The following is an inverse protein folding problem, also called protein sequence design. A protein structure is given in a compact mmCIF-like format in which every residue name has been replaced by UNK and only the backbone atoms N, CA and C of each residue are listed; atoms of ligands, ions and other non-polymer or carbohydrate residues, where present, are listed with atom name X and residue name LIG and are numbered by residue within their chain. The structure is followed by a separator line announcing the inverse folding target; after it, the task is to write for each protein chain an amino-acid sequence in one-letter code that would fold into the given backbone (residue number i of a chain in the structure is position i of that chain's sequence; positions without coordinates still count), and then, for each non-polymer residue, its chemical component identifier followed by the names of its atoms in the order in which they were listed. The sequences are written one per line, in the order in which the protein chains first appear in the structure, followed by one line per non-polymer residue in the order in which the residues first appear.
data_IF_015979741327
#
_entry.id   IF_015979741327
#
_cell.length_a   1.000
_cell.length_b   1.000
_cell.length_c   1.000
_cell.angle_alpha   90.00
_cell.angle_beta   90.00
_cell.angle_gamma   90.00
#
_symmetry.space_group_name_H-M   'P 1'
#
loop_
_entity.id
_entity.type
_entity.pdbx_description
1 polymer ?
#
# COMPACT_ATOMS: atom_id res chain seq x y z
N UNK A 1 -10.19 -8.18 -10.97
CA UNK A 1 -10.09 -9.09 -9.99
C UNK A 1 -8.27 -8.78 -9.85
N UNK A 2 -7.77 -8.75 -8.32
CA UNK A 2 -5.90 -8.60 -8.79
C UNK A 2 -5.18 -9.57 -8.66
N UNK A 3 -4.18 -10.28 -8.25
CA UNK A 3 -3.25 -11.09 -7.66
C UNK A 3 -2.40 -10.17 -6.89
N UNK A 4 -2.22 -10.13 -5.47
CA UNK A 4 -1.29 -9.56 -4.60
C UNK A 4 -0.29 -10.37 -3.81
N UNK A 5 0.96 -9.95 -4.45
CA UNK A 5 2.15 -10.70 -4.53
C UNK A 5 3.22 -9.94 -3.14
N UNK A 6 2.59 -8.91 -2.83
CA UNK A 6 3.63 -7.71 -1.93
C UNK A 6 3.07 -6.89 -1.21
N UNK A 7 3.51 -6.78 -0.31
CA UNK A 7 3.25 -5.03 0.25
C UNK A 7 4.26 -4.79 1.91
N UNK A 8 4.14 -3.34 1.74
CA UNK A 8 4.09 -2.36 3.06
C UNK A 8 3.84 -1.58 3.54
N UNK A 9 3.10 -1.45 4.78
CA UNK A 9 2.38 -0.23 4.90
C UNK A 9 3.81 0.28 5.88
N UNK A 10 3.88 1.61 5.83
CA UNK A 10 4.68 2.80 6.48
C UNK A 10 3.61 3.74 6.69
N UNK A 11 4.63 4.37 7.99
CA UNK A 11 3.80 5.33 8.75
C UNK A 11 2.76 6.42 7.79
N UNK A 12 3.42 6.39 6.63
CA UNK A 12 3.36 7.75 5.96
C UNK A 12 3.16 7.16 4.02
N UNK A 13 3.34 6.14 3.65
CA UNK A 13 2.67 5.42 2.76
C UNK A 13 2.84 4.22 2.26
N UNK A 14 2.38 3.08 1.78
CA UNK A 14 2.20 2.13 1.14
C UNK A 14 2.93 2.18 -0.39
N UNK A 15 3.77 0.60 -0.03
CA UNK A 15 4.33 -0.32 -1.26
C UNK A 15 3.33 -1.11 -1.38
N UNK A 16 2.63 -1.74 -2.84
CA UNK A 16 1.62 -2.88 -2.88
C UNK A 16 2.37 -3.27 -4.56
N UNK A 17 2.95 -5.27 -4.74
CA UNK A 17 3.52 -5.59 -5.62
C UNK A 17 1.55 -6.62 -6.11
N UNK A 18 1.05 -6.28 -7.30
CA UNK A 18 0.72 -6.91 -7.71
C UNK A 18 0.17 -6.97 -9.04
N UNK A 19 -0.67 -7.81 -9.36
CA UNK A 19 -0.94 -8.07 -10.87
C UNK A 19 -2.41 -8.13 -11.23
N UNK A 20 -3.10 -6.88 -12.27
CA UNK A 20 -4.38 -7.57 -12.39
C UNK A 20 -4.82 -7.90 -13.32
N UNK A 21 -5.80 -8.88 -12.86
CA UNK A 21 -6.54 -10.14 -13.64
C UNK A 21 -7.56 -9.67 -14.35
N UNK A 22 -7.66 -10.59 -15.61
CA UNK A 22 -9.02 -9.93 -16.20
C UNK A 22 -9.29 -9.27 -16.91
N UNK A 23 -8.28 -8.46 -17.39
CA UNK A 23 -8.42 -7.04 -17.87
C UNK A 23 -8.47 -5.81 -16.70
N UNK A 24 -8.30 -6.06 -15.51
CA UNK A 24 -8.75 -4.72 -14.59
C UNK A 24 -7.99 -3.69 -14.93
N UNK A 25 -8.57 -2.70 -15.00
CA UNK A 25 -7.63 -1.09 -14.74
C UNK A 25 -7.34 -1.01 -13.64
N UNK A 26 -6.24 0.07 -13.47
CA UNK A 26 -5.12 0.11 -12.49
C UNK A 26 -6.10 0.56 -11.73
N UNK A 27 -6.54 1.72 -12.38
CA UNK A 27 -7.84 2.96 -11.53
C UNK A 27 -8.44 1.98 -10.84
N UNK A 28 -9.45 0.90 -11.37
CA UNK A 28 -10.16 0.46 -10.97
C UNK A 28 -9.64 -0.14 -9.13
N UNK A 29 -8.40 -0.71 -9.47
CA UNK A 29 -7.95 -1.63 -8.14
C UNK A 29 -7.63 -0.24 -7.39
N UNK A 30 -7.22 0.65 -7.54
CA UNK A 30 -6.61 1.74 -7.21
C UNK A 30 -7.90 2.47 -5.77
N UNK A 31 -8.74 2.56 -6.52
CA UNK A 31 -10.33 3.02 -6.38
C UNK A 31 -10.57 2.02 -5.13
N UNK A 32 -10.90 1.04 -5.25
CA UNK A 32 -11.35 -0.33 -4.58
C UNK A 32 -10.10 -0.36 -3.32
N UNK A 33 -8.83 -0.08 -3.43
CA UNK A 33 -8.31 0.25 -2.57
C UNK A 33 -8.19 1.20 -1.77
N UNK A 34 -8.18 2.28 -2.27
CA UNK A 34 -7.87 3.90 -1.80
C UNK A 34 -9.30 4.70 -0.93
N UNK A 35 -10.49 4.17 -1.26
CA UNK A 35 -11.70 4.22 -0.78
C UNK A 35 -12.32 4.69 -0.11
N UNK A 36 -12.19 3.13 0.60
CA UNK A 36 -12.72 2.61 2.08
C UNK A 36 -11.52 3.01 3.29
N UNK A 37 -10.56 2.71 3.01
CA UNK A 37 -9.48 3.45 3.71
C UNK A 37 -9.36 5.34 3.89
N UNK A 38 -9.79 5.72 2.90
CA UNK A 38 -9.94 7.35 3.04
C UNK A 38 -11.15 7.50 4.41
N UNK A 39 -12.50 7.15 4.00
CA UNK A 39 -13.82 6.89 4.35
C UNK A 39 -13.24 6.62 6.27
N UNK A 40 -12.68 5.46 6.34
CA UNK A 40 -12.25 5.11 7.72
C UNK A 40 -11.62 5.99 8.09
N UNK A 41 -10.36 6.65 7.66
CA UNK A 41 -9.29 7.24 8.30
C UNK A 41 -9.91 8.57 8.23
N UNK A 42 -10.80 9.23 7.65
CA UNK A 42 -11.15 10.76 8.05
C UNK A 42 -11.91 10.63 9.08
N UNK A 43 -13.03 9.46 9.58
CA UNK A 43 -13.75 9.26 10.73
C UNK A 43 -12.93 9.07 11.47
N UNK A 44 -11.88 8.57 11.54
CA UNK A 44 -11.06 7.78 12.75
C UNK A 44 -10.60 9.39 13.25
N UNK A 45 -9.89 10.25 12.05
CA UNK A 45 -9.10 11.69 12.72
C UNK A 45 -10.08 12.22 13.59
N UNK A 46 -11.43 12.35 12.63
CA UNK A 46 -12.29 13.54 13.26
C UNK A 46 -12.78 13.24 14.78
N UNK A 47 -12.70 11.81 15.09
CA UNK A 47 -12.68 11.82 16.73
C UNK A 47 -11.51 11.63 17.81
N UNK A 48 -10.09 11.42 16.88
CA UNK A 48 -9.19 10.58 18.19
C UNK A 48 -7.83 11.82 17.83
N UNK A 49 -8.66 12.57 16.79
CA UNK A 49 -6.91 13.61 16.39
C UNK A 49 -7.48 14.97 15.52
N UNK A 50 -8.24 15.69 16.11
CA UNK A 50 -8.70 16.68 14.98
C UNK A 50 -8.00 17.37 14.69
N UNK A 51 -6.86 17.85 15.33
CA UNK A 51 -5.62 18.67 14.81
C UNK A 51 -4.79 18.00 13.92
N UNK A 52 -5.07 16.88 13.57
CA UNK A 52 -4.40 16.41 12.26
C UNK A 52 -5.49 16.70 11.21
N UNK A 53 -6.19 17.28 11.23
CA UNK A 53 -7.22 17.45 10.04
C UNK A 53 -6.60 17.82 9.10
N UNK A 54 -5.70 19.65 9.67
CA UNK A 54 -5.01 20.93 9.30
C UNK A 54 -3.84 19.95 7.90
N UNK A 55 -3.57 19.00 8.25
CA UNK A 55 -2.59 18.45 7.70
C UNK A 55 -3.22 17.25 6.04
N UNK A 56 -4.55 17.28 6.82
CA UNK A 56 -5.26 16.48 5.52
C UNK A 56 -6.20 17.55 4.66
N UNK A 57 -6.03 18.55 4.83
CA UNK A 57 -6.40 19.49 4.03
C UNK A 57 -5.74 19.79 2.29
N UNK A 58 -6.96 19.69 1.96
CA UNK A 58 -6.72 19.97 0.14
C UNK A 58 -7.82 21.00 -0.25
N UNK A 59 -6.61 22.11 -0.25
CA UNK A 59 -7.64 23.15 -1.02
C UNK A 59 -7.08 23.48 -2.35
N UNK A 60 -8.68 23.30 -3.20
CA UNK A 60 -8.96 23.74 -4.57
C UNK A 60 -9.01 25.16 -5.15
N UNK A 61 -8.92 25.21 -6.40
CA UNK A 61 -8.31 26.52 -6.90
C UNK A 61 -9.70 27.58 -6.83
N UNK A 62 -10.94 26.77 -6.87
CA UNK A 62 -12.43 27.71 -6.09
C UNK A 62 -12.50 27.68 -4.70
N UNK A 63 -11.25 27.96 -3.73
CA UNK A 63 -11.16 27.96 -2.71
C UNK A 63 -11.80 26.83 -1.62
N UNK A 64 -12.49 25.94 -2.26
CA UNK A 64 -13.02 24.74 -1.05
C UNK A 64 -11.61 24.00 -0.48
N UNK A 65 -12.08 23.49 0.33
CA UNK A 65 -11.14 22.40 1.24
C UNK A 65 -11.96 21.68 1.78
N UNK A 66 -11.28 20.44 0.94
CA UNK A 66 -11.55 19.13 1.24
C UNK A 66 -10.65 18.37 2.35
N UNK A 67 -11.11 17.21 2.97
CA UNK A 67 -10.20 16.55 3.70
C UNK A 67 -9.48 15.32 3.00
N UNK A 68 -8.23 14.92 2.41
CA UNK A 68 -7.67 13.86 1.97
C UNK A 68 -6.78 12.92 2.63
N UNK A 69 -6.77 11.50 3.02
CA UNK A 69 -6.26 10.65 3.49
C UNK A 69 -4.84 10.35 2.90
N UNK A 70 -4.91 10.06 0.94
CA UNK A 70 -4.33 9.85 0.04
C UNK A 70 -3.87 10.89 -0.55
N UNK A 71 -2.56 11.78 -0.82
CA UNK A 71 -1.91 12.43 -2.16
C UNK A 71 -3.15 12.40 -3.24
N UNK A 72 -3.29 13.47 -4.03
CA UNK A 72 -4.08 13.43 -5.48
C UNK A 72 -3.56 12.41 -6.05
N UNK A 73 -3.82 11.61 -6.84
CA UNK A 73 -3.49 11.48 -8.51
C UNK A 73 -3.57 9.63 -7.87
N UNK A 74 -2.89 8.87 -9.01
CA UNK A 74 -3.12 7.09 -8.55
C UNK A 74 -2.02 6.83 -7.80
N UNK A 75 -0.72 7.87 -7.49
CA UNK A 75 -0.03 7.05 -6.54
C UNK A 75 1.32 7.27 -7.78
N UNK A 76 2.37 5.81 -7.49
CA UNK A 76 3.43 6.44 -8.29
C UNK A 76 3.89 5.12 -8.44
N UNK A 77 3.77 4.51 -10.08
CA UNK A 77 4.02 2.93 -10.41
C UNK A 77 4.87 2.61 -11.03
N UNK A 78 5.09 1.19 -11.21
CA UNK A 78 6.52 0.93 -12.54
C UNK A 78 5.44 -0.48 -12.64
N UNK A 79 5.93 -0.77 -13.86
CA UNK A 79 5.63 -1.99 -14.63
C UNK A 79 6.88 -2.71 -14.21
N UNK A 80 6.75 -3.89 -13.43
CA UNK A 80 7.81 -5.18 -13.48
C UNK A 80 7.40 -5.86 -14.77
N UNK A 81 8.21 -6.60 -15.24
CA UNK A 81 8.14 -7.38 -16.82
C UNK A 81 8.89 -8.65 -16.47
N UNK A 82 9.47 -9.40 -15.24
CA UNK A 82 9.75 -10.11 -15.65
C UNK A 82 9.46 -10.84 -13.73
N UNK A 83 9.16 -12.28 -13.56
CA UNK A 83 9.26 -13.09 -12.12
C UNK A 83 10.45 -12.25 -11.27
N UNK A 84 11.87 -12.28 -12.15
CA UNK A 84 13.00 -11.46 -11.22
C UNK A 84 12.40 -10.52 -10.78
N UNK A 85 12.03 -9.19 -11.63
CA UNK A 85 11.71 -8.17 -11.43
C UNK A 85 10.29 -8.18 -10.00
N UNK A 86 9.82 -8.95 -10.19
CA UNK A 86 8.55 -9.10 -8.70
C UNK A 86 9.07 -9.57 -7.87
N UNK A 87 10.27 -10.42 -7.65
CA UNK A 87 10.99 -10.75 -6.65
C UNK A 87 12.61 -9.77 -5.83
N UNK A 88 12.73 -9.27 -6.25
CA UNK A 88 13.82 -8.22 -6.32
C UNK A 88 12.91 -7.37 -5.68
N UNK A 89 11.61 -6.71 -6.51
CA UNK A 89 10.54 -5.72 -5.89
C UNK A 89 10.07 -6.24 -4.24
N UNK A 90 9.97 -6.84 -4.32
CA UNK A 90 9.51 -7.88 -3.20
C UNK A 90 10.55 -7.48 -1.97
N UNK A 91 11.62 -7.89 -1.94
CA UNK A 91 12.55 -7.82 -1.38
C UNK A 91 13.35 -6.43 -1.21
N UNK A 92 12.82 -6.01 -2.15
CA UNK A 92 13.57 -4.39 -1.97
C UNK A 92 12.23 -3.55 -0.74
N UNK A 93 10.99 -3.59 -1.12
CA UNK A 93 9.96 -3.32 -0.57
C UNK A 93 9.77 -3.48 1.37
N UNK A 94 10.17 -5.04 1.32
CA UNK A 94 10.18 -5.43 2.67
C UNK A 94 11.40 -4.77 3.59
N UNK A 95 12.39 -5.04 3.06
CA UNK A 95 13.71 -3.97 3.60
C UNK A 95 13.15 -2.42 3.92
N UNK A 96 12.54 -1.43 3.02
CA UNK A 96 12.04 -0.30 3.81
C UNK A 96 11.90 0.10 4.93
N UNK A 97 10.99 -0.71 6.34
CA UNK A 97 11.11 -0.27 7.20
C UNK A 97 12.64 -0.53 7.69
N UNK A 98 13.72 -1.39 7.72
CA UNK A 98 15.31 -1.34 8.24
C UNK A 98 16.24 -0.14 7.61
N UNK A 99 15.51 -0.24 6.71
CA UNK A 99 15.90 1.18 5.91
C UNK A 99 15.98 2.23 6.49
N UNK A 100 14.52 2.63 7.14
CA UNK A 100 14.03 3.98 7.50
C UNK A 100 14.27 4.01 8.95
N UNK A 101 15.09 2.77 10.25
CA UNK A 101 15.23 2.40 10.66
C UNK A 101 14.07 2.48 11.77
N UNK A 102 13.27 2.00 11.39
CA UNK A 102 11.67 1.83 12.42
C UNK A 102 11.94 0.18 13.04
N UNK A 103 12.69 -0.78 12.36
CA UNK A 103 13.42 -1.72 13.10
C UNK A 103 14.44 -2.51 12.52
N UNK A 104 14.86 -3.30 13.13
CA UNK A 104 16.22 -3.71 13.10
C UNK A 104 16.24 -5.13 11.91
N UNK A 105 15.69 -5.81 11.74
CA UNK A 105 15.06 -6.78 10.93
C UNK A 105 13.54 -6.67 10.33
N UNK A 106 13.52 -7.13 9.12
CA UNK A 106 12.26 -6.94 8.13
C UNK A 106 11.22 -7.60 8.66
N UNK A 107 11.72 -8.57 9.38
CA UNK A 107 10.65 -9.70 9.60
C UNK A 107 10.08 -9.36 11.45
N UNK A 108 10.87 -7.84 11.78
CA UNK A 108 10.06 -7.21 12.95
C UNK A 108 9.06 -6.36 12.71
N UNK A 109 8.71 -5.97 11.37
CA UNK A 109 8.10 -5.11 11.32
C UNK A 109 6.52 -5.45 10.60
N UNK A 110 5.54 -5.73 11.74
CA UNK A 110 4.11 -6.39 11.19
C UNK A 110 3.67 -6.03 10.54
N UNK A 111 3.64 -4.91 9.87
CA UNK A 111 2.77 -4.42 8.34
C UNK A 111 2.94 -4.46 7.12
N UNK A 112 3.50 -5.78 7.04
CA UNK A 112 4.64 -6.17 5.78
C UNK A 112 4.02 -7.61 5.61
N UNK A 113 4.31 -8.39 4.05
CA UNK A 113 4.05 -9.44 3.72
C UNK A 113 5.15 -9.94 4.19
N UNK A 114 6.62 -9.94 4.48
CA UNK A 114 7.31 -10.36 4.61
C UNK A 114 7.13 -11.87 5.47
N UNK A 115 6.51 -11.62 6.74
CA UNK A 115 6.24 -13.23 6.94
C UNK A 115 5.36 -14.16 6.11
N UNK A 116 4.74 -13.51 5.05
CA UNK A 116 3.90 -14.50 3.57
C UNK A 116 4.86 -15.23 3.41
N UNK A 117 6.24 -14.56 2.71
CA UNK A 117 7.06 -14.81 1.85
C UNK A 117 8.32 -15.98 2.90
N UNK A 118 8.32 -15.95 4.02
CA UNK A 118 9.52 -16.45 4.85
C UNK A 118 8.83 -17.55 5.79
N UNK A 119 7.68 -17.35 5.98
CA UNK A 119 7.02 -18.72 6.35
C UNK A 119 5.93 -19.15 6.06
N UNK A 120 5.44 -19.09 4.99
CA UNK A 120 4.37 -18.93 4.10
C UNK A 120 2.86 -19.30 4.96
N UNK A 121 2.57 -18.26 5.86
CA UNK A 121 1.41 -17.77 6.82
C UNK A 121 0.90 -16.86 6.01
N UNK A 122 -0.38 -16.83 5.75
CA UNK A 122 -1.09 -15.99 5.30
C UNK A 122 -1.33 -14.54 6.12
N UNK A 123 -0.08 -13.95 6.66
CA UNK A 123 -0.52 -12.88 7.81
C UNK A 123 0.33 -11.72 7.07
N UNK A 124 -0.59 -10.67 7.57
CA UNK A 124 -1.63 -10.36 8.05
C UNK A 124 -2.49 -10.38 6.58
N UNK A 125 -2.28 -10.55 5.73
CA UNK A 125 -2.71 -10.25 4.55
C UNK A 125 -2.53 -11.73 3.88
N UNK A 126 -3.36 -11.89 3.22
CA UNK A 126 -3.05 -13.73 2.21
C UNK A 126 -2.41 -12.84 1.09
N UNK A 127 -1.58 -13.83 0.47
CA UNK A 127 -0.76 -13.54 -0.83
C UNK A 127 -1.45 -14.74 -1.82
N UNK A 128 -1.42 -14.01 -3.27
CA UNK A 128 -1.51 -14.52 -3.94
C UNK A 128 0.16 -14.82 -4.78
N UNK A 129 0.29 -16.39 -4.57
CA UNK A 129 1.55 -16.76 -5.06
C UNK A 129 1.63 -18.08 -6.03
N UNK A 130 0.26 -18.69 -6.90
CA UNK A 130 0.76 -18.84 -7.99
C UNK A 130 0.66 -18.46 -9.19
N UNK A 131 0.46 -17.45 -9.27
CA UNK A 131 0.77 -16.10 -10.35
C UNK A 131 1.96 -16.04 -10.32
N UNK A 132 2.99 -15.90 -9.26
CA UNK A 132 4.50 -15.53 -9.26
C UNK A 132 5.17 -15.64 -10.35
N UNK A 133 4.95 -17.08 -10.63
CA UNK A 133 5.69 -18.36 -11.39
C UNK A 133 5.40 -17.50 -13.16
N UNK A 134 4.34 -16.53 -13.70
CA UNK A 134 4.07 -16.49 -15.03
C UNK A 134 5.63 -14.92 -15.13
#
# INVERSE_FOLDING_TARGET
MYALFGFVIMPEHVHVVLLPLQGAAISGILTALKQPVSKRALLWVREHAPAFLDRMEDRQPNGEVHHRFWQRGGGYDRNLRSPHDVVEKIGYIHANPVRRGLVERAADWPWSSYRAWTTGEDEPIPLDREHVSL
#
